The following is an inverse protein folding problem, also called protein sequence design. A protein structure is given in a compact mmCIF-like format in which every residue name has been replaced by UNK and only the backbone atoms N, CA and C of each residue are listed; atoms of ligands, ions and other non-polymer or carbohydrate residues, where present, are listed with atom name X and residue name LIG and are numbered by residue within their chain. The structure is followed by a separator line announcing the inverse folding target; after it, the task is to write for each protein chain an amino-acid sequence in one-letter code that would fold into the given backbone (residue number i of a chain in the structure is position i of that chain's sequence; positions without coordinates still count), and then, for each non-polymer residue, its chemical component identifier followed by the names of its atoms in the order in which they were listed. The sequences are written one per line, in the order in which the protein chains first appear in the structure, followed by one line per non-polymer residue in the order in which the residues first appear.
data_IF_454615235174
#
_entry.id   IF_454615235174
#
_cell.length_a   1.000
_cell.length_b   1.000
_cell.length_c   1.000
_cell.angle_alpha   90.00
_cell.angle_beta   90.00
_cell.angle_gamma   90.00
#
_symmetry.space_group_name_H-M   'P 1'
#
loop_
_entity.id
_entity.type
_entity.pdbx_description
1 polymer ?
#
# COMPACT_ATOMS: atom_id res chain seq x y z
N UNK A 1 22.72 -78.89 -35.47
CA UNK A 1 22.41 -78.09 -34.27
C UNK A 1 23.48 -77.77 -33.27
N UNK A 2 24.05 -76.20 -33.90
CA UNK A 2 24.01 -75.52 -33.05
C UNK A 2 23.71 -75.42 -31.82
N UNK A 3 25.06 -75.17 -30.77
CA UNK A 3 25.01 -73.33 -30.18
C UNK A 3 27.01 -73.48 -29.65
N UNK A 4 27.50 -72.26 -30.36
CA UNK A 4 27.46 -70.94 -29.80
C UNK A 4 28.03 -71.36 -28.39
N UNK A 5 29.02 -70.60 -27.77
CA UNK A 5 29.76 -70.28 -26.60
C UNK A 5 30.24 -68.35 -26.82
N UNK A 6 29.54 -67.51 -26.32
CA UNK A 6 30.16 -66.58 -26.36
C UNK A 6 30.82 -65.62 -25.35
N UNK A 7 32.25 -64.97 -25.56
CA UNK A 7 33.10 -64.87 -25.23
C UNK A 7 32.72 -63.19 -24.69
N UNK A 8 32.14 -62.58 -23.57
CA UNK A 8 32.09 -61.44 -22.64
C UNK A 8 33.16 -60.58 -22.64
N UNK A 9 33.50 -59.22 -23.77
CA UNK A 9 34.16 -58.81 -23.13
C UNK A 9 33.64 -57.67 -22.32
N UNK A 10 34.19 -57.07 -21.53
CA UNK A 10 34.02 -55.98 -20.37
C UNK A 10 35.21 -54.76 -21.29
N UNK A 11 33.90 -53.92 -21.63
CA UNK A 11 34.78 -52.23 -21.71
C UNK A 11 34.54 -51.34 -20.64
N UNK A 12 35.11 -50.62 -19.56
CA UNK A 12 35.30 -50.11 -19.00
C UNK A 12 35.35 -48.63 -19.23
N UNK A 13 34.38 -48.27 -19.58
CA UNK A 13 34.35 -46.41 -20.33
C UNK A 13 34.31 -45.40 -19.10
N UNK A 14 35.65 -45.02 -18.93
CA UNK A 14 35.53 -43.90 -17.79
C UNK A 14 34.95 -42.49 -18.73
N UNK A 15 33.68 -42.20 -18.12
CA UNK A 15 33.07 -40.76 -18.23
C UNK A 15 32.96 -40.07 -17.31
N UNK A 16 34.13 -38.69 -17.98
CA UNK A 16 34.56 -37.56 -17.91
C UNK A 16 33.41 -36.74 -17.97
N UNK A 17 33.09 -36.32 -16.28
CA UNK A 17 31.69 -35.33 -16.41
C UNK A 17 32.29 -34.28 -16.13
N UNK A 18 32.53 -33.59 -17.36
CA UNK A 18 32.76 -32.25 -17.64
C UNK A 18 31.67 -30.87 -17.20
N UNK A 19 31.57 -30.78 -15.35
CA UNK A 19 31.01 -30.23 -15.14
C UNK A 19 31.61 -28.37 -15.80
N UNK A 20 30.21 -28.52 -16.62
CA UNK A 20 30.50 -26.72 -16.96
C UNK A 20 30.05 -25.95 -15.90
N UNK A 21 30.68 -24.85 -15.31
CA UNK A 21 31.00 -24.24 -14.52
C UNK A 21 30.06 -23.11 -15.45
N UNK A 22 28.93 -22.64 -15.25
CA UNK A 22 28.14 -21.46 -15.94
C UNK A 22 28.39 -20.45 -14.86
N UNK A 23 29.36 -19.37 -15.87
CA UNK A 23 29.83 -18.31 -15.48
C UNK A 23 29.05 -17.21 -14.75
N UNK A 24 28.93 -17.20 -13.76
CA UNK A 24 28.08 -16.25 -12.46
C UNK A 24 28.00 -14.75 -13.97
N UNK A 25 26.80 -13.84 -14.17
CA UNK A 25 26.81 -12.74 -14.89
C UNK A 25 27.64 -11.84 -14.30
N UNK A 26 28.77 -11.17 -14.76
CA UNK A 26 29.44 -10.09 -14.37
C UNK A 26 29.00 -8.61 -14.09
N UNK A 27 27.75 -8.54 -14.64
CA UNK A 27 26.91 -6.83 -14.67
C UNK A 27 25.85 -7.27 -13.39
N UNK A 28 25.91 -6.47 -12.99
CA UNK A 28 24.75 -5.91 -11.81
C UNK A 28 23.54 -6.57 -12.31
N UNK A 29 22.96 -7.28 -10.99
CA UNK A 29 21.15 -7.17 -11.15
C UNK A 29 20.37 -6.18 -11.10
N UNK A 30 19.87 -5.60 -12.02
CA UNK A 30 18.70 -4.64 -12.44
C UNK A 30 17.78 -5.20 -11.62
N UNK A 31 17.06 -4.48 -10.31
CA UNK A 31 15.64 -4.65 -9.96
C UNK A 31 14.76 -3.41 -9.85
N UNK A 32 13.86 -3.58 -9.87
CA UNK A 32 12.82 -2.66 -9.83
C UNK A 32 12.42 -3.22 -8.49
N UNK A 33 11.99 -2.21 -7.19
CA UNK A 33 11.00 -1.65 -6.59
C UNK A 33 9.35 -1.15 -7.10
N UNK A 34 8.31 -1.69 -6.78
CA UNK A 34 7.03 -0.92 -7.52
C UNK A 34 6.43 -1.03 -5.98
N UNK A 35 6.45 0.35 -5.65
CA UNK A 35 6.11 0.71 -4.00
C UNK A 35 4.49 1.68 -4.13
N UNK A 36 3.64 1.31 -3.38
CA UNK A 36 2.13 2.18 -2.95
C UNK A 36 1.85 1.88 -1.36
N UNK A 37 0.97 2.93 -1.00
CA UNK A 37 0.70 3.28 0.17
C UNK A 37 -0.77 3.42 0.41
N UNK A 38 -1.19 3.75 1.68
CA UNK A 38 -2.44 4.33 1.89
C UNK A 38 -3.36 4.08 0.99
N UNK A 39 -3.64 2.97 0.45
CA UNK A 39 -5.14 2.29 -0.07
C UNK A 39 -5.99 2.58 0.34
N UNK A 40 -5.99 1.87 1.47
CA UNK A 40 -7.95 2.45 2.35
C UNK A 40 -8.56 1.74 1.63
N UNK A 41 -8.66 1.01 1.03
CA UNK A 41 -9.42 0.07 0.16
C UNK A 41 -10.37 0.66 -1.06
N UNK A 42 -9.47 1.60 -1.64
CA UNK A 42 -9.80 2.67 -3.01
C UNK A 42 -10.27 2.10 -4.13
N UNK A 43 -10.99 0.72 -4.31
CA UNK A 43 -11.18 -0.29 -5.22
C UNK A 43 -11.30 1.23 -6.64
N UNK A 44 -12.94 1.55 -6.43
CA UNK A 44 -13.31 1.97 -7.44
C UNK A 44 -12.50 3.22 -8.03
N UNK A 45 -12.36 3.90 -9.20
CA UNK A 45 -11.93 4.99 -9.95
C UNK A 45 -12.80 5.69 -9.55
N UNK A 46 -12.30 7.08 -8.78
CA UNK A 46 -12.77 8.44 -8.31
C UNK A 46 -12.40 9.63 -9.57
N UNK A 47 -12.80 10.73 -8.54
CA UNK A 47 -12.40 11.95 -9.02
C UNK A 47 -11.30 12.89 -8.13
N UNK A 48 -10.74 11.71 -7.34
CA UNK A 48 -9.55 12.10 -6.84
C UNK A 48 -8.40 12.44 -7.72
N UNK A 49 -8.09 13.71 -7.48
CA UNK A 49 -6.82 14.19 -8.51
C UNK A 49 -4.78 14.29 -7.46
N UNK A 50 -4.35 14.31 -8.28
CA UNK A 50 -2.79 14.63 -8.48
C UNK A 50 -2.27 15.81 -9.15
N UNK A 51 -1.48 16.39 -8.46
CA UNK A 51 -1.21 17.25 -8.96
C UNK A 51 0.00 16.57 -9.32
N UNK A 52 0.42 16.55 -11.07
CA UNK A 52 1.62 15.87 -11.54
C UNK A 52 2.28 16.86 -12.53
N UNK A 53 3.75 17.07 -12.50
CA UNK A 53 4.33 17.69 -13.80
C UNK A 53 4.01 17.21 -15.27
N UNK A 54 4.04 18.41 -15.55
CA UNK A 54 3.79 17.82 -17.22
C UNK A 54 5.12 17.25 -17.91
N UNK A 55 4.79 15.96 -18.50
CA UNK A 55 6.15 15.77 -19.24
C UNK A 55 7.07 16.04 -20.17
N UNK A 56 6.32 16.71 -20.72
CA UNK A 56 7.36 17.70 -21.86
C UNK A 56 7.00 19.14 -21.87
N UNK A 57 6.43 19.62 -20.94
CA UNK A 57 6.53 21.15 -20.53
C UNK A 57 6.91 21.47 -19.04
N UNK A 58 8.48 21.90 -18.56
CA UNK A 58 8.76 22.05 -17.38
C UNK A 58 8.19 23.27 -16.86
N UNK A 59 7.86 22.76 -15.24
CA UNK A 59 6.87 24.10 -14.72
C UNK A 59 5.53 24.12 -14.75
N UNK A 60 5.24 23.55 -15.80
CA UNK A 60 3.80 23.21 -15.81
C UNK A 60 3.19 22.08 -15.35
N UNK A 61 2.31 22.10 -13.81
CA UNK A 61 1.41 21.11 -13.51
C UNK A 61 -0.05 20.56 -13.90
N UNK A 62 -0.27 19.57 -13.94
CA UNK A 62 -1.68 19.39 -14.39
C UNK A 62 -2.24 18.58 -13.01
N UNK A 63 -3.97 18.69 -12.94
CA UNK A 63 -4.73 17.72 -11.87
C UNK A 63 -4.69 16.76 -12.74
N UNK A 64 -4.22 15.34 -12.56
CA UNK A 64 -5.03 14.40 -13.01
C UNK A 64 -5.73 13.32 -12.23
N UNK A 65 -6.91 12.67 -12.49
CA UNK A 65 -7.95 12.24 -11.96
C UNK A 65 -6.71 10.89 -11.85
N UNK A 66 -6.70 9.89 -10.75
CA UNK A 66 -6.05 9.03 -10.84
C UNK A 66 -5.96 7.88 -9.91
N UNK A 67 -6.48 6.55 -9.69
CA UNK A 67 -6.03 5.55 -8.91
C UNK A 67 -7.49 4.29 -9.56
N UNK A 68 -8.03 3.86 -8.26
CA UNK A 68 -8.45 2.69 -8.47
C UNK A 68 -8.09 1.51 -9.06
N UNK A 69 -8.43 0.39 -8.37
CA UNK A 69 -7.54 -0.74 -8.24
C UNK A 69 -7.42 -1.44 -9.63
N UNK A 70 -8.23 -1.52 -10.96
CA UNK A 70 -7.93 -2.30 -12.10
C UNK A 70 -6.64 -1.37 -12.54
N UNK A 71 -6.91 0.16 -12.45
CA UNK A 71 -5.71 0.84 -13.31
C UNK A 71 -4.95 1.11 -12.56
N UNK A 72 -4.62 1.04 -11.00
CA UNK A 72 -3.25 0.06 -10.17
C UNK A 72 -2.99 -0.76 -10.89
N UNK A 73 -3.48 -1.52 -10.95
CA UNK A 73 -3.47 -3.22 -11.81
C UNK A 73 -2.62 -3.08 -12.91
N UNK A 74 -3.19 -2.36 -13.49
CA UNK A 74 -2.42 -2.01 -15.44
C UNK A 74 -1.27 -1.09 -15.43
N UNK A 75 -0.80 -0.48 -14.35
CA UNK A 75 0.20 0.59 -14.11
C UNK A 75 1.34 -0.53 -13.71
N UNK A 76 0.87 -0.87 -12.77
CA UNK A 76 2.03 -2.19 -12.00
C UNK A 76 2.29 -3.11 -13.50
N UNK A 77 1.27 -4.03 -13.90
CA UNK A 77 1.73 -4.67 -15.29
C UNK A 77 2.37 -4.47 -16.02
N UNK A 78 2.34 -2.84 -16.55
CA UNK A 78 2.99 -1.84 -17.53
C UNK A 78 4.67 -1.77 -16.48
N UNK A 79 5.01 -1.53 -15.41
CA UNK A 79 5.93 -1.56 -14.79
C UNK A 79 7.07 -2.90 -14.76
N UNK A 80 6.06 -3.88 -14.31
CA UNK A 80 6.80 -5.44 -14.66
C UNK A 80 6.71 -5.46 -16.19
N UNK A 81 6.25 -5.62 -17.22
CA UNK A 81 7.00 -5.65 -17.96
C UNK A 81 7.73 -4.94 -18.98
N UNK A 82 8.17 -3.57 -18.29
CA UNK A 82 9.37 -2.74 -18.67
C UNK A 82 10.41 -3.24 -17.71
N UNK A 83 10.35 -3.90 -16.45
CA UNK A 83 11.65 -4.39 -15.92
C UNK A 83 10.83 -6.06 -15.33
N UNK A 84 11.20 -7.09 -15.97
CA UNK A 84 10.49 -8.59 -15.29
C UNK A 84 10.87 -8.79 -14.02
N UNK A 85 12.25 -8.11 -13.74
CA UNK A 85 12.77 -8.77 -12.18
C UNK A 85 12.48 -7.20 -11.32
N UNK A 86 11.48 -7.53 -10.84
CA UNK A 86 10.62 -6.27 -9.72
C UNK A 86 9.58 -7.06 -8.80
N UNK A 87 9.92 -6.56 -7.75
CA UNK A 87 8.64 -6.65 -6.43
C UNK A 87 8.23 -5.68 -6.12
N UNK A 88 6.39 -6.16 -5.91
CA UNK A 88 5.54 -4.82 -5.71
C UNK A 88 5.31 -5.05 -3.98
N UNK A 89 5.00 -3.76 -3.82
CA UNK A 89 5.32 -3.27 -2.04
C UNK A 89 3.98 -2.79 -1.53
N UNK A 90 3.39 -3.17 -0.95
CA UNK A 90 2.48 -2.29 0.13
C UNK A 90 3.46 -1.74 1.11
N UNK A 91 3.17 -0.03 1.54
CA UNK A 91 3.72 0.42 3.08
C UNK A 91 2.34 0.05 4.03
N UNK A 92 1.68 -0.51 3.76
CA UNK A 92 0.78 -0.09 5.01
C UNK A 92 -0.84 0.88 5.01
N UNK A 93 -1.66 0.09 4.90
CA UNK A 93 -3.18 1.08 5.00
C UNK A 93 -3.64 0.40 3.65
N UNK A 94 -3.63 -0.68 3.37
CA UNK A 94 -4.25 -1.37 2.29
C UNK A 94 -5.85 -1.24 2.61
N UNK A 95 -6.36 -1.30 3.74
CA UNK A 95 -7.30 -1.62 4.75
C UNK A 95 -7.72 -0.49 5.25
N UNK A 96 -9.47 -0.73 6.13
CA UNK A 96 -9.69 0.68 7.24
C UNK A 96 -9.74 1.75 6.53
N UNK A 97 -10.23 2.33 7.24
CA UNK A 97 -10.89 4.21 6.90
C UNK A 97 -11.47 3.99 5.19
N UNK A 98 -12.18 2.59 4.68
CA UNK A 98 -12.30 2.08 3.58
C UNK A 98 -13.46 2.84 2.79
N UNK A 99 -13.78 3.04 1.56
CA UNK A 99 -14.87 3.20 1.18
C UNK A 99 -15.88 2.18 1.26
N UNK A 100 -17.34 2.23 1.71
CA UNK A 100 -18.20 1.28 1.01
C UNK A 100 -17.77 -0.13 0.90
N UNK A 101 -17.65 0.28 -0.86
CA UNK A 101 -16.94 -1.23 -1.77
C UNK A 101 -16.23 -2.08 -0.61
N UNK A 102 -15.48 -1.33 0.21
CA UNK A 102 -14.68 -2.57 0.65
C UNK A 102 -14.99 -2.75 1.95
N UNK A 103 -15.28 -1.68 2.80
CA UNK A 103 -15.52 -1.65 4.23
C UNK A 103 -16.40 -2.45 4.81
N UNK A 104 -17.46 -2.37 3.92
CA UNK A 104 -19.07 -3.57 3.86
C UNK A 104 -18.53 -4.81 3.85
N UNK A 105 -17.80 -5.30 3.59
CA UNK A 105 -17.15 -6.60 3.18
C UNK A 105 -15.83 -6.67 4.25
N UNK A 106 -15.39 -5.98 5.17
CA UNK A 106 -14.46 -6.40 6.32
C UNK A 106 -12.82 -6.01 5.08
N UNK A 107 -13.16 -5.19 4.20
CA UNK A 107 -11.78 -5.17 3.31
C UNK A 107 -11.72 -6.61 2.59
N UNK A 108 -12.25 -7.58 2.71
CA UNK A 108 -11.55 -8.87 1.72
C UNK A 108 -11.46 -8.42 0.53
N UNK A 109 -12.34 -7.40 -0.19
CA UNK A 109 -12.24 -7.28 -1.52
C UNK A 109 -11.16 -6.44 -1.91
N UNK A 110 -10.17 -5.99 -0.78
CA UNK A 110 -9.07 -4.92 -1.34
C UNK A 110 -7.69 -6.28 -0.69
N UNK A 111 -7.82 -7.20 -0.36
CA UNK A 111 -6.76 -8.67 -0.29
C UNK A 111 -7.14 -8.54 -1.76
N UNK A 112 -8.47 -9.25 -2.34
CA UNK A 112 -8.66 -10.00 -3.14
C UNK A 112 -7.95 -9.49 -4.58
N UNK A 113 -8.02 -7.87 -4.63
CA UNK A 113 -7.82 -7.12 -5.62
C UNK A 113 -6.21 -7.50 -5.48
N UNK A 114 -5.67 -7.43 -4.38
CA UNK A 114 -3.92 -7.13 -4.06
C UNK A 114 -3.99 -8.57 -5.02
N UNK A 115 -4.33 -9.69 -4.03
CA UNK A 115 -3.58 -11.10 -4.99
C UNK A 115 -3.81 -11.70 -6.40
N UNK A 116 -4.38 -10.53 -6.92
CA UNK A 116 -5.06 -10.13 -8.63
C UNK A 116 -3.85 -9.47 -9.13
N UNK A 117 -3.42 -8.71 -8.20
CA UNK A 117 -2.84 -7.49 -8.86
C UNK A 117 -1.30 -8.12 -8.46
N UNK A 118 -1.10 -8.92 -7.70
CA UNK A 118 0.37 -10.00 -7.32
C UNK A 118 1.03 -8.99 -6.82
N UNK A 119 0.50 -8.57 -5.28
CA UNK A 119 1.23 -8.04 -4.43
C UNK A 119 2.42 -9.32 -4.14
N UNK A 120 3.88 -8.61 -3.89
CA UNK A 120 4.99 -9.36 -2.76
C UNK A 120 4.59 -9.02 -1.83
N UNK A 121 4.59 -8.22 -0.89
CA UNK A 121 4.52 -8.10 0.39
C UNK A 121 4.01 -6.94 0.98
N UNK A 122 3.11 -6.83 2.25
CA UNK A 122 2.81 -5.62 2.86
C UNK A 122 3.17 -5.46 4.04
N UNK A 123 3.48 -4.47 4.51
CA UNK A 123 3.63 -3.91 6.02
C UNK A 123 2.87 -3.81 6.55
N UNK A 124 2.17 -4.05 7.63
CA UNK A 124 0.70 -3.20 7.88
C UNK A 124 1.16 -2.09 8.38
N UNK A 125 0.08 -1.01 8.38
CA UNK A 125 -0.21 -0.01 8.87
C UNK A 125 -0.80 0.43 10.06
N UNK A 126 -1.11 1.24 10.66
CA UNK A 126 -2.38 1.49 11.89
C UNK A 126 -3.82 1.21 11.09
N UNK A 127 -4.34 1.28 10.37
CA UNK A 127 -6.06 1.13 9.77
C UNK A 127 -5.96 -0.48 9.71
N UNK A 128 -4.74 -1.10 9.26
CA UNK A 128 -4.73 -2.69 9.45
C UNK A 128 -5.51 -2.85 11.12
N UNK A 129 -5.38 -1.98 12.12
CA UNK A 129 -5.93 -2.73 13.54
C UNK A 129 -7.45 -1.82 13.94
N UNK A 130 -7.93 -1.27 12.88
CA UNK A 130 -9.31 -0.68 13.27
C UNK A 130 -9.79 -1.62 13.70
N UNK A 131 -10.08 -3.12 12.99
CA UNK A 131 -10.98 -3.93 13.33
C UNK A 131 -10.39 -4.96 14.71
N UNK A 132 -9.05 -4.30 14.84
CA UNK A 132 -8.59 -4.82 16.01
C UNK A 132 -7.94 -7.05 15.55
N UNK A 133 -6.51 -6.64 16.24
CA UNK A 133 -5.60 -7.47 15.84
C UNK A 133 -6.64 -8.99 15.16
N UNK A 134 -7.33 -9.71 16.05
CA UNK A 134 -8.35 -10.63 15.52
C UNK A 134 -8.42 -10.72 13.93
N UNK A 135 -9.34 -9.56 13.82
CA UNK A 135 -9.93 -9.60 12.41
C UNK A 135 -8.54 -9.50 11.43
N UNK A 136 -7.78 -7.99 11.49
CA UNK A 136 -6.37 -8.56 11.16
C UNK A 136 -5.52 -9.19 10.61
N UNK A 137 -5.99 -10.95 11.59
CA UNK A 137 -5.00 -11.84 11.31
C UNK A 137 -6.27 -12.83 10.56
N UNK A 138 -7.31 -12.92 10.74
CA UNK A 138 -8.45 -13.25 9.53
C UNK A 138 -7.96 -12.36 7.96
N UNK A 139 -7.93 -11.39 8.05
CA UNK A 139 -7.65 -11.23 6.76
C UNK A 139 -6.30 -11.51 6.24
N UNK A 140 -5.29 -11.72 6.67
CA UNK A 140 -3.84 -12.34 6.67
C UNK A 140 -4.21 -13.60 5.82
N UNK A 141 -4.95 -14.58 7.09
CA UNK A 141 -5.24 -16.00 6.91
C UNK A 141 -6.34 -16.76 5.84
N UNK A 142 -7.19 -15.39 5.78
CA UNK A 142 -8.29 -16.42 5.29
C UNK A 142 -9.33 -16.22 5.96
N UNK A 143 -10.44 -17.01 5.46
CA UNK A 143 -11.63 -17.54 6.41
C UNK A 143 -12.59 -16.58 6.46
N UNK A 144 -14.05 -17.01 6.78
CA UNK A 144 -15.29 -16.10 6.85
C UNK A 144 -15.51 -15.93 8.64
N UNK A 145 -15.78 -14.11 8.72
CA UNK A 145 -15.33 -14.16 10.21
C UNK A 145 -17.42 -14.77 10.93
N UNK A 146 -16.74 -15.44 11.66
CA UNK A 146 -17.74 -15.95 12.03
C UNK A 146 -18.94 -15.13 13.49
N UNK A 147 -18.22 -13.91 13.83
CA UNK A 147 -18.69 -13.35 14.64
C UNK A 147 -19.18 -11.65 14.16
N UNK A 148 -20.68 -11.88 14.19
CA UNK A 148 -21.42 -10.60 13.22
C UNK A 148 -20.62 -9.24 13.48
N UNK A 149 -21.01 -7.96 13.24
CA UNK A 149 -20.20 -6.55 13.43
C UNK A 149 -21.40 -5.67 12.82
N UNK A 150 -22.41 -5.21 13.20
CA UNK A 150 -23.31 -4.79 12.29
C UNK A 150 -23.96 -5.11 11.08
N UNK A 151 -23.96 -4.39 10.10
CA UNK A 151 -24.51 -4.95 9.01
C UNK A 151 -23.18 -5.41 7.76
N UNK A 152 -21.99 -5.66 8.82
CA UNK A 152 -20.71 -5.95 8.10
C UNK A 152 -20.92 -7.57 7.49
N UNK A 153 -20.65 -7.75 5.94
CA UNK A 153 -20.74 -8.69 5.69
C UNK A 153 -19.05 -9.59 5.58
N UNK A 154 -18.98 -11.10 4.89
CA UNK A 154 -17.66 -11.94 4.75
C UNK A 154 -18.47 -13.15 3.84
N UNK A 155 -17.17 -13.36 3.31
CA UNK A 155 -17.28 -14.50 2.47
C UNK A 155 -17.92 -13.84 1.28
N UNK A 156 -17.89 -13.12 0.46
CA UNK A 156 -19.34 -12.19 -0.44
C UNK A 156 -18.44 -12.40 -2.03
N UNK A 157 -17.61 -13.27 -1.48
CA UNK A 157 -16.93 -13.57 -2.71
C UNK A 157 -17.72 -14.43 -3.59
N UNK A 158 -17.84 -14.98 -4.91
CA UNK A 158 -18.50 -16.10 -5.70
C UNK A 158 -18.48 -17.43 -5.45
N UNK A 159 -17.32 -17.38 -4.51
CA UNK A 159 -17.04 -18.95 -3.96
C UNK A 159 -17.51 -19.28 -2.76
N UNK A 160 -18.24 -18.19 -1.79
CA UNK A 160 -18.98 -18.69 -0.53
C UNK A 160 -17.66 -18.32 0.46
N UNK A 161 -16.81 -18.07 -0.07
CA UNK A 161 -15.48 -17.75 1.07
C UNK A 161 -14.34 -17.04 0.72
N UNK A 162 -13.74 -16.45 1.82
CA UNK A 162 -12.27 -15.61 1.64
C UNK A 162 -11.30 -16.38 2.09
N UNK A 163 -9.91 -16.23 0.76
CA UNK A 163 -9.05 -17.58 1.04
C UNK A 163 -7.84 -16.53 1.78
N UNK A 164 -8.00 -15.48 2.00
CA UNK A 164 -7.01 -14.35 2.51
C UNK A 164 -5.87 -14.18 2.16
N UNK A 165 -4.56 -13.85 2.21
CA UNK A 165 -3.49 -13.11 1.34
C UNK A 165 -2.63 -13.74 0.49
N UNK A 166 -2.61 -13.83 -0.48
CA UNK A 166 -1.07 -14.68 -1.12
C UNK A 166 -0.08 -14.41 -0.81
N UNK A 167 0.02 -13.16 -0.27
CA UNK A 167 1.31 -12.40 -0.09
C UNK A 167 1.88 -12.45 1.35
N UNK A 168 2.62 -11.93 2.41
CA UNK A 168 3.03 -11.86 3.69
C UNK A 168 2.93 -10.40 3.92
N UNK A 169 1.91 -10.59 5.72
CA UNK A 169 1.93 -9.39 6.61
C UNK A 169 3.24 -9.23 6.83
N UNK A 170 3.97 -8.37 7.45
CA UNK A 170 5.07 -7.56 8.25
C UNK A 170 4.51 -6.78 9.07
N UNK A 171 5.35 -6.87 10.19
CA UNK A 171 5.27 -6.54 11.37
C UNK A 171 6.38 -6.92 12.23
N UNK A 172 7.64 -5.48 12.33
CA UNK A 172 8.93 -5.69 12.94
C UNK A 172 9.26 -5.22 14.47
N UNK A 173 8.03 -4.22 14.41
CA UNK A 173 8.24 -3.09 16.13
C UNK A 173 6.33 -3.60 16.69
N UNK A 174 5.54 -4.37 15.95
CA UNK A 174 4.72 -4.67 17.13
C UNK A 174 5.19 -6.06 17.33
N UNK A 175 4.51 -6.16 19.02
CA UNK A 175 5.07 -7.45 19.83
C UNK A 175 4.31 -7.56 21.06
N UNK A 176 3.76 -8.49 21.31
CA UNK A 176 3.11 -9.15 22.36
C UNK A 176 3.98 -8.58 23.72
N UNK A 177 3.54 -9.46 24.96
CA UNK A 177 3.96 -9.27 26.33
C UNK A 177 5.52 -9.40 26.53
N UNK A 178 5.82 -11.25 25.56
CA UNK A 178 6.94 -12.02 25.48
C UNK A 178 7.96 -11.46 24.53
N UNK A 179 7.55 -10.71 24.15
CA UNK A 179 8.24 -9.81 22.73
C UNK A 179 8.35 -10.81 21.50
N UNK A 180 7.67 -11.36 21.48
CA UNK A 180 7.09 -12.02 20.35
C UNK A 180 6.55 -11.00 19.06
N UNK A 181 7.00 -11.07 18.12
CA UNK A 181 5.98 -10.28 16.57
C UNK A 181 4.74 -10.69 16.55
N UNK A 182 3.84 -10.07 15.91
CA UNK A 182 2.45 -9.97 15.12
C UNK A 182 2.36 -11.42 14.25
N UNK A 183 3.59 -10.72 13.15
CA UNK A 183 3.71 -11.68 12.11
C UNK A 183 5.37 -11.24 11.93
N UNK A 184 5.80 -11.57 10.83
CA UNK A 184 7.35 -12.34 10.57
C UNK A 184 7.49 -10.21 10.38
N UNK A 185 8.33 -10.04 11.22
CA UNK A 185 9.66 -8.97 11.03
C UNK A 185 10.01 -8.61 10.11
N UNK A 186 10.65 -9.53 9.32
CA UNK A 186 10.68 -9.39 7.55
C UNK A 186 10.75 -10.07 6.54
N UNK A 187 11.01 -10.24 5.42
CA UNK A 187 11.22 -11.15 4.35
C UNK A 187 12.26 -11.20 3.76
N UNK A 188 13.11 -12.31 2.85
CA UNK A 188 13.93 -11.78 1.92
C UNK A 188 13.37 -12.36 0.76
N UNK A 189 13.60 -11.79 -0.76
CA UNK A 189 13.51 -12.22 -1.80
C UNK A 189 14.53 -12.48 -2.75
N UNK A 190 14.34 -13.69 -3.48
CA UNK A 190 15.64 -13.66 -4.67
C UNK A 190 15.15 -13.33 -5.62
N UNK A 191 15.55 -12.49 -6.43
CA UNK A 191 15.35 -12.08 -7.64
C UNK A 191 16.69 -11.64 -8.44
N UNK A 192 16.86 -12.56 -10.06
CA UNK A 192 17.85 -12.55 -10.78
C UNK A 192 19.37 -13.20 -9.90
N UNK A 193 18.64 -14.09 -8.91
CA UNK A 193 19.81 -15.03 -8.15
C UNK A 193 20.47 -14.02 -6.57
N UNK A 194 19.94 -12.26 -6.65
CA UNK A 194 20.60 -12.07 -5.51
C UNK A 194 19.30 -11.89 -4.40
N UNK A 195 19.67 -11.54 -3.40
CA UNK A 195 19.01 -11.59 -1.88
C UNK A 195 18.74 -10.43 -1.78
N UNK A 196 17.45 -9.75 -1.65
CA UNK A 196 17.13 -8.77 -1.28
C UNK A 196 16.07 -8.85 0.27
N UNK A 197 16.41 -8.02 1.26
CA UNK A 197 15.38 -7.83 2.79
C UNK A 197 14.70 -6.72 2.76
N UNK A 198 13.72 -7.16 3.11
CA UNK A 198 12.10 -6.51 3.54
C UNK A 198 12.11 -5.81 4.91
N UNK A 199 12.11 -5.03 5.71
CA UNK A 199 11.64 -5.21 6.95
C UNK A 199 10.66 -4.00 7.06
N UNK A 200 9.68 -4.73 7.81
CA UNK A 200 8.27 -4.04 7.88
C UNK A 200 8.01 -3.45 9.21
N UNK A 201 7.59 -2.15 9.40
CA UNK A 201 7.56 -1.44 11.06
C UNK A 201 5.83 -0.36 10.58
N UNK A 202 5.52 -0.49 11.78
CA UNK A 202 4.34 0.39 11.85
C UNK A 202 4.58 1.58 12.58
N UNK A 203 3.88 2.99 12.73
CA UNK A 203 3.94 4.31 13.39
C UNK A 203 3.64 3.26 14.91
N UNK A 204 4.62 3.92 15.82
CA UNK A 204 4.55 3.68 17.08
C UNK A 204 3.37 4.01 17.81
N UNK A 205 2.92 5.18 17.04
CA UNK A 205 2.02 6.30 17.40
C UNK A 205 0.17 5.53 17.43
N UNK A 206 0.38 4.09 16.77
CA UNK A 206 -0.60 3.29 16.32
C UNK A 206 -2.12 3.37 17.83
N UNK A 207 -1.57 3.29 18.96
CA UNK A 207 -2.61 2.99 19.74
C UNK A 207 -3.07 4.50 20.75
N UNK A 208 -2.75 5.53 19.97
CA UNK A 208 -3.19 7.08 20.13
C UNK A 208 -4.44 6.92 18.40
N UNK A 209 -4.46 5.87 17.74
CA UNK A 209 -5.57 6.41 16.71
C UNK A 209 -6.65 5.42 16.04
N UNK A 210 -6.18 4.09 17.58
CA UNK A 210 -6.85 3.16 16.92
C UNK A 210 -7.75 2.91 18.36
N UNK A 211 -8.88 1.94 18.12
CA UNK A 211 -10.05 1.36 19.72
C UNK A 211 -8.61 0.47 20.15
N UNK A 212 -8.66 0.78 21.60
CA UNK A 212 -7.60 0.36 22.53
C UNK A 212 -7.87 -1.37 23.08
N UNK A 213 -9.06 -1.31 22.74
CA UNK A 213 -9.38 -2.89 22.98
C UNK A 213 -9.11 -3.72 21.78
N UNK A 214 -8.88 -3.31 21.08
CA UNK A 214 -8.74 -4.24 18.96
C UNK A 214 -6.98 -4.42 19.11
N UNK A 215 -6.45 -3.58 19.83
CA UNK A 215 -4.98 -4.32 20.08
C UNK A 215 -4.63 -4.31 21.60
N UNK A 216 -5.29 -4.54 22.62
CA UNK A 216 -4.99 -5.06 23.88
C UNK A 216 -3.74 -6.35 24.50
N UNK A 217 -3.14 -6.02 24.35
CA UNK A 217 -1.87 -7.46 24.95
C UNK A 217 -0.38 -7.25 24.19
N UNK A 218 -0.97 -5.97 22.88
CA UNK A 218 0.41 -5.87 21.57
C UNK A 218 0.95 -4.45 22.29
N UNK A 219 1.96 -3.97 21.84
CA UNK A 219 3.20 -3.30 22.08
C UNK A 219 3.63 -2.47 20.54
N UNK A 220 3.77 -1.55 20.63
CA UNK A 220 4.35 -1.18 19.73
C UNK A 220 5.55 -0.25 19.77
N UNK A 221 6.79 -0.85 19.84
CA UNK A 221 7.89 0.03 19.74
C UNK A 221 8.66 0.65 18.64
N UNK A 222 9.27 1.82 19.09
CA UNK A 222 10.04 2.34 17.87
C UNK A 222 10.74 1.60 16.91
N UNK A 223 10.25 2.39 15.80
CA UNK A 223 10.35 1.67 14.33
C UNK A 223 12.15 1.43 14.21
N UNK A 224 13.14 2.50 14.55
CA UNK A 224 14.65 2.43 13.80
C UNK A 224 14.88 2.14 14.98
N UNK A 225 14.81 1.34 16.16
CA UNK A 225 15.62 0.04 16.70
C UNK A 225 14.94 -1.52 16.47
N UNK A 226 13.70 -1.79 16.20
CA UNK A 226 13.12 -2.69 15.32
C UNK A 226 13.87 -2.81 13.83
N UNK A 227 13.98 -2.02 13.39
CA UNK A 227 14.65 -1.69 11.93
C UNK A 227 15.63 -2.37 11.76
N UNK A 228 17.08 -1.71 12.89
CA UNK A 228 18.28 -2.01 12.86
C UNK A 228 18.57 -3.52 13.79
N UNK A 229 17.72 -3.66 14.21
CA UNK A 229 17.99 -5.26 15.02
C UNK A 229 17.50 -5.99 13.72
N UNK A 230 17.12 -5.76 13.10
CA UNK A 230 16.22 -7.15 12.02
C UNK A 230 17.34 -6.83 10.63
N UNK A 231 18.14 -5.47 10.78
CA UNK A 231 18.82 -5.47 9.36
C UNK A 231 20.64 -5.95 9.95
N UNK A 232 20.54 -6.12 11.02
CA UNK A 232 21.87 -6.95 11.85
C UNK A 232 21.71 -8.17 12.06
N UNK A 233 20.52 -9.01 11.72
CA UNK A 233 20.08 -10.47 11.54
C UNK A 233 20.01 -10.74 10.19
N UNK A 234 19.55 -9.58 9.36
CA UNK A 234 20.08 -9.57 7.94
C UNK A 234 21.42 -10.26 7.30
N UNK A 235 21.69 -9.04 7.46
CA UNK A 235 23.41 -8.94 7.29
C UNK A 235 24.19 -10.12 7.75
N UNK A 236 23.59 -10.77 9.18
CA UNK A 236 24.31 -11.97 9.73
C UNK A 236 24.34 -13.37 8.55
N UNK A 237 22.91 -13.05 8.46
CA UNK A 237 22.59 -14.56 6.67
C UNK A 237 23.11 -13.85 5.74
N UNK A 238 24.19 -13.09 5.27
CA UNK A 238 25.18 -12.28 3.99
C UNK A 238 23.92 -11.84 3.20
N UNK A 239 22.78 -11.32 3.57
CA UNK A 239 21.60 -10.28 2.81
C UNK A 239 22.79 -8.77 2.81
N UNK A 240 22.98 -8.07 2.11
CA UNK A 240 23.85 -6.95 2.10
C UNK A 240 22.58 -5.76 1.15
N UNK A 241 21.44 -6.26 0.20
CA UNK A 241 20.53 -5.26 -0.16
C UNK A 241 18.94 -5.33 0.90
N UNK A 242 19.22 -4.23 2.03
CA UNK A 242 17.99 -4.10 2.81
C UNK A 242 17.47 -3.06 2.55
N UNK A 243 15.75 -3.34 2.97
CA UNK A 243 15.01 -2.20 2.30
C UNK A 243 13.91 -1.75 3.38
N UNK A 244 14.02 -1.04 4.02
CA UNK A 244 13.23 -0.55 4.93
C UNK A 244 11.70 0.13 4.86
N UNK A 245 10.50 -0.94 4.72
CA UNK A 245 9.32 -0.29 4.88
C UNK A 245 8.79 -0.08 5.69
N UNK A 246 8.17 1.35 5.66
CA UNK A 246 7.85 1.88 7.28
C UNK A 246 6.53 2.35 7.33
N UNK A 247 5.62 2.16 7.54
CA UNK A 247 4.51 2.73 7.87
C UNK A 247 4.39 4.06 8.78
N UNK A 248 5.19 4.83 8.24
CA UNK A 248 5.41 6.13 9.47
C UNK A 248 5.47 7.12 8.14
N UNK A 249 5.62 8.62 8.00
CA UNK A 249 6.03 9.56 7.04
C UNK A 249 6.33 10.80 7.69
N UNK A 250 6.47 11.79 6.75
CA UNK A 250 6.72 13.42 6.84
C UNK A 250 5.95 14.21 5.84
N UNK A 251 6.63 15.07 6.01
CA UNK A 251 6.12 16.26 4.94
C UNK A 251 7.16 17.06 4.00
N UNK A 252 6.99 17.44 2.81
CA UNK A 252 7.85 17.95 2.06
C UNK A 252 7.04 19.24 1.33
N UNK A 253 7.45 20.38 1.11
CA UNK A 253 6.89 21.20 -0.08
C UNK A 253 7.25 20.87 -1.32
N UNK A 254 6.68 21.56 -2.20
CA UNK A 254 7.20 20.95 -4.06
C UNK A 254 5.86 20.00 -4.55
N UNK A 255 6.56 19.41 -5.49
CA UNK A 255 5.48 18.18 -6.40
C UNK A 255 5.83 17.14 -5.69
N UNK A 256 5.00 16.12 -6.63
CA UNK A 256 5.25 14.58 -6.22
C UNK A 256 6.76 14.17 -6.32
N UNK A 257 7.70 14.39 -6.64
CA UNK A 257 9.36 14.12 -6.51
C UNK A 257 9.75 15.04 -6.26
N UNK A 258 9.26 16.31 -5.28
CA UNK A 258 10.25 16.58 -4.89
C UNK A 258 10.71 16.58 -3.15
N UNK A 259 11.20 17.34 -3.06
CA UNK A 259 11.91 16.87 -1.66
C UNK A 259 12.56 18.58 -0.58
N UNK A 260 11.48 19.53 -0.99
CA UNK A 260 11.84 20.90 -0.07
C UNK A 260 11.33 20.98 1.25
N UNK A 261 12.38 21.09 2.16
CA UNK A 261 12.06 21.36 3.57
C UNK A 261 11.46 20.28 4.31
N UNK A 262 12.13 19.24 3.82
CA UNK A 262 11.61 17.63 4.47
C UNK A 262 11.25 17.93 6.12
N UNK A 263 10.20 17.22 6.61
CA UNK A 263 10.12 17.22 8.17
C UNK A 263 8.96 16.03 8.81
N UNK A 264 9.02 15.75 10.20
CA UNK A 264 8.02 14.96 10.38
C UNK A 264 8.98 13.88 10.89
N UNK A 265 8.21 12.57 11.66
CA UNK A 265 9.11 11.23 12.32
C UNK A 265 9.67 10.30 11.27
N UNK A 266 9.26 10.20 10.15
CA UNK A 266 9.72 9.42 8.99
C UNK A 266 11.72 10.05 9.09
N UNK A 267 11.72 11.65 9.09
CA UNK A 267 13.02 12.09 8.77
C UNK A 267 13.72 11.56 9.86
N UNK A 268 13.25 11.91 11.16
CA UNK A 268 13.81 11.49 12.40
C UNK A 268 14.50 10.04 12.87
N UNK A 269 13.20 8.67 12.35
CA UNK A 269 13.60 7.65 12.01
C UNK A 269 14.85 7.35 11.19
N UNK A 270 14.61 8.14 9.64
CA UNK A 270 15.91 8.05 8.96
C UNK A 270 17.05 8.09 9.22
N UNK A 271 17.53 9.34 10.41
CA UNK A 271 18.51 9.81 10.84
C UNK A 271 19.52 8.86 12.02
N UNK A 272 18.60 7.80 12.10
CA UNK A 272 18.48 7.02 13.59
C UNK A 272 18.83 5.38 13.18
N UNK A 273 18.66 5.32 11.29
CA UNK A 273 18.49 3.84 10.99
C UNK A 273 20.54 3.25 10.18
N UNK A 274 20.37 2.33 10.61
CA UNK A 274 21.70 2.27 10.67
C UNK A 274 22.10 2.16 8.96
N UNK A 275 23.28 2.28 8.33
CA UNK A 275 23.99 2.32 7.32
C UNK A 275 23.71 1.74 5.96
N UNK A 276 23.36 -0.03 6.88
CA UNK A 276 22.77 -1.18 5.84
C UNK A 276 21.81 -0.87 5.38
N UNK A 277 20.77 0.15 5.64
CA UNK A 277 19.53 -0.08 5.00
C UNK A 277 19.56 1.04 3.93
N UNK A 278 19.09 0.32 2.91
CA UNK A 278 19.55 1.62 1.37
C UNK A 278 18.57 1.77 1.29
N UNK A 279 17.24 1.73 0.90
CA UNK A 279 15.59 2.78 0.81
C UNK A 279 15.13 2.44 2.03
N UNK A 280 14.28 3.76 2.28
CA UNK A 280 12.85 4.13 3.03
C UNK A 280 12.26 3.84 2.13
N UNK A 281 10.66 2.59 2.34
CA UNK A 281 9.57 3.28 1.39
C UNK A 281 8.53 3.83 2.82
N UNK A 282 8.09 4.93 2.67
CA UNK A 282 7.84 5.57 3.83
C UNK A 282 5.97 5.53 3.28
N UNK A 283 4.79 5.50 4.19
CA UNK A 283 3.81 6.10 4.28
C UNK A 283 2.79 6.53 5.20
N UNK A 284 1.56 6.28 5.19
CA UNK A 284 0.97 7.15 7.05
C UNK A 284 0.34 9.02 6.64
N UNK A 285 1.04 9.50 5.79
CA UNK A 285 0.97 10.85 5.71
C UNK A 285 0.54 11.68 5.03
N UNK A 286 -0.12 10.28 3.75
CA UNK A 286 -0.23 10.63 2.64
C UNK A 286 0.22 11.86 1.59
N UNK A 287 1.41 11.69 1.64
CA UNK A 287 1.98 12.96 1.25
C UNK A 287 2.81 12.02 -0.14
N UNK A 288 3.04 13.05 -0.60
CA UNK A 288 4.16 12.42 -2.74
C UNK A 288 5.71 13.64 -2.16
N UNK A 289 6.58 12.60 -2.08
CA UNK A 289 7.80 13.23 -1.59
C UNK A 289 8.86 11.91 -2.47
N UNK A 290 9.96 12.70 -3.16
CA UNK A 290 11.17 12.36 -3.43
C UNK A 290 12.15 12.44 -2.74
N UNK A 291 12.91 12.04 -1.64
CA UNK A 291 13.79 12.57 -0.76
C UNK A 291 15.54 11.71 -0.77
N UNK A 292 16.56 12.42 -0.88
CA UNK A 292 17.94 11.37 -0.67
C UNK A 292 18.05 12.16 0.49
N UNK A 293 18.27 11.39 1.85
CA UNK A 293 18.60 11.62 3.44
C UNK A 293 19.74 10.54 3.22
N UNK A 294 21.13 11.23 3.50
CA UNK A 294 22.33 10.77 4.08
C UNK A 294 22.32 9.62 3.08
N UNK A 295 22.30 10.35 1.71
CA UNK A 295 22.99 9.00 0.58
C UNK A 295 21.35 8.31 0.58
N UNK A 296 20.84 8.11 1.25
CA UNK A 296 19.66 6.81 0.94
C UNK A 296 18.28 7.53 0.56
N UNK A 297 17.49 6.89 -0.35
CA UNK A 297 16.37 7.27 -1.06
C UNK A 297 15.34 6.72 0.17
N UNK A 298 14.57 8.07 0.79
CA UNK A 298 13.14 8.15 1.00
C UNK A 298 12.35 8.36 0.89
N UNK A 299 11.39 7.52 0.33
CA UNK A 299 10.02 8.19 -0.56
C UNK A 299 8.71 7.18 -0.71
N UNK A 300 7.50 8.36 -0.88
CA UNK A 300 6.02 8.12 -0.30
C UNK A 300 5.44 8.52 -1.45
N UNK A 301 4.28 7.44 -1.76
CA UNK A 301 3.79 7.83 -2.85
C UNK A 301 2.20 8.60 -2.57
N UNK A 302 1.95 9.36 -2.03
CA UNK A 302 0.57 10.17 -1.45
C UNK A 302 -0.31 8.88 -0.91
N UNK A 303 -1.23 8.72 -1.44
CA UNK A 303 -2.38 7.96 -1.26
C UNK A 303 -3.39 7.53 -2.13
N UNK A 304 -4.61 6.52 -2.26
CA UNK A 304 -5.65 5.91 -2.58
C UNK A 304 -5.31 5.14 -4.23
N UNK A 305 -4.10 4.63 -4.06
CA UNK A 305 -3.31 4.24 -5.54
C UNK A 305 -3.30 5.12 -6.15
N UNK A 306 -2.92 6.05 -6.04
CA UNK A 306 -3.22 7.48 -7.02
C UNK A 306 -1.46 7.71 -7.90
N UNK A 307 -0.32 6.99 -6.95
CA UNK A 307 0.73 7.38 -7.28
C UNK A 307 1.08 5.81 -7.06
N UNK A 308 2.86 5.67 -7.89
CA UNK A 308 3.28 4.59 -7.44
C UNK A 308 4.95 5.15 -6.99
N UNK A 309 4.99 4.33 -5.94
CA UNK A 309 7.12 5.00 -5.97
C UNK A 309 7.82 3.81 -6.77
N UNK A 310 8.58 4.19 -7.77
CA UNK A 310 9.49 3.49 -8.01
C UNK A 310 10.58 3.64 -8.17
N UNK A 311 11.32 2.63 -7.67
CA UNK A 311 12.83 2.18 -7.27
C UNK A 311 13.66 1.00 -7.79
N UNK A 312 14.39 1.89 -8.94
CA UNK A 312 15.24 1.21 -9.81
C UNK A 312 16.77 0.61 -8.83
N UNK A 313 17.20 -0.13 -8.70
CA UNK A 313 18.36 -0.51 -7.99
C UNK A 313 19.30 -1.67 -9.01
N UNK A 314 20.74 -0.73 -9.11
CA UNK A 314 21.54 -1.60 -9.52
C UNK A 314 22.24 -2.69 -8.35
N UNK A 315 22.44 -4.05 -8.62
CA UNK A 315 22.82 -5.14 -6.92
C UNK A 315 24.21 -5.44 -7.82
N UNK A 316 25.49 -5.52 -6.58
CA UNK A 316 26.22 -6.33 -7.38
C UNK A 316 26.32 -7.89 -6.78
N UNK A 317 26.41 -8.56 -7.63
CA UNK A 317 26.07 -10.12 -7.92
C UNK A 317 27.25 -10.54 -7.15
N UNK A 318 28.30 -10.04 -6.71
CA UNK A 318 29.56 -10.76 -6.05
C UNK A 318 28.96 -10.55 -4.62
N UNK A 319 29.25 -9.55 -3.80
CA UNK A 319 28.84 -8.60 -2.94
C UNK A 319 27.23 -8.31 -2.33
N UNK A 320 26.94 -8.61 -2.91
CA UNK A 320 25.09 -8.29 -3.06
C UNK A 320 24.38 -6.63 -2.18
N UNK A 321 25.41 -6.02 -2.67
CA UNK A 321 25.48 -4.75 -2.13
C UNK A 321 24.70 -3.85 -3.23
N UNK A 322 24.39 -2.53 -2.58
CA UNK A 322 23.17 -2.27 -3.66
C UNK A 322 24.32 -0.79 -4.30
N UNK A 323 24.84 -0.46 -5.61
CA UNK A 323 25.43 0.00 -6.04
C UNK A 323 25.30 1.23 -7.09
N UNK A 324 24.38 1.12 -6.97
CA UNK A 324 23.43 2.14 -7.65
C UNK A 324 21.44 1.96 -7.20
N UNK A 325 21.48 3.12 -6.98
CA UNK A 325 19.85 3.57 -7.11
C UNK A 325 18.98 4.75 -7.30
N UNK A 326 18.13 4.62 -7.74
CA UNK A 326 17.30 5.96 -8.80
C UNK A 326 16.19 5.86 -7.95
N UNK A 327 14.91 6.76 -8.55
CA UNK A 327 13.43 6.83 -7.78
C UNK A 327 12.45 7.52 -8.68
N UNK A 328 11.24 7.14 -8.38
CA UNK A 328 10.16 8.40 -9.23
C UNK A 328 8.82 7.70 -8.34
N UNK A 329 8.19 8.47 -8.21
CA UNK A 329 6.82 8.55 -8.15
C UNK A 329 6.14 9.09 -9.61
N UNK A 330 5.29 8.06 -9.52
CA UNK A 330 4.33 7.63 -10.99
C UNK A 330 2.49 7.20 -11.02
N UNK A 331 2.35 9.08 -11.40
CA UNK A 331 0.86 8.73 -11.31
C UNK A 331 0.07 8.00 -12.16
N UNK A 332 -1.34 7.19 -11.63
CA UNK A 332 -2.01 5.94 -12.28
C UNK A 332 -3.16 6.62 -12.52
N UNK A 333 -3.01 7.12 -14.04
CA UNK A 333 -4.28 7.76 -14.51
C UNK A 333 -5.32 7.08 -15.02
N UNK A 334 -6.50 7.47 -14.90
CA UNK A 334 -7.73 6.75 -14.62
C UNK A 334 -8.32 6.97 -15.67
N UNK A 335 -9.34 6.56 -16.22
CA UNK A 335 -10.73 7.12 -17.49
C UNK A 335 -11.15 7.95 -17.19
N UNK A 336 -11.21 8.95 -16.04
CA UNK A 336 -12.10 10.23 -16.14
C UNK A 336 -11.64 10.98 -16.12
N UNK A 337 -10.16 11.06 -16.34
CA UNK A 337 -9.73 12.74 -16.97
C UNK A 337 -10.55 12.78 -18.36
N UNK A 338 -10.76 14.14 -18.29
CA UNK A 338 -11.68 14.88 -19.48
C UNK A 338 -11.39 16.07 -20.04
N UNK A 339 -10.63 16.67 -19.57
CA UNK A 339 -9.33 17.69 -20.05
C UNK A 339 -8.37 17.19 -21.24
N UNK A 340 -8.78 17.41 -22.41
CA UNK A 340 -7.90 17.20 -23.49
C UNK A 340 -6.17 17.38 -23.38
N UNK A 341 -5.70 18.61 -22.38
CA UNK A 341 -4.36 18.57 -22.53
C UNK A 341 -3.74 17.60 -20.96
N UNK A 342 -4.60 17.31 -20.47
CA UNK A 342 -4.31 16.22 -19.47
C UNK A 342 -4.56 15.02 -19.83
N UNK A 343 -5.55 14.37 -21.17
CA UNK A 343 -5.45 12.96 -21.57
C UNK A 343 -4.41 13.18 -22.70
N UNK A 344 -3.79 14.27 -23.04
CA UNK A 344 -2.55 13.90 -24.02
C UNK A 344 -1.20 14.14 -23.21
N UNK A 345 -1.70 14.49 -21.89
CA UNK A 345 -0.36 14.17 -21.15
C UNK A 345 -0.06 12.94 -20.28
N UNK A 346 -1.30 12.64 -20.36
CA UNK A 346 -1.25 11.38 -19.05
C UNK A 346 -2.52 10.80 -19.55
N UNK A 347 -2.35 9.55 -21.30
CA UNK A 347 -3.66 9.02 -21.13
C UNK A 347 -3.79 7.85 -20.41
N UNK A 348 -5.03 7.36 -20.31
CA UNK A 348 -5.75 6.71 -19.36
C UNK A 348 -5.58 5.54 -19.29
N UNK A 349 -5.05 4.57 -18.30
CA UNK A 349 -4.19 3.51 -18.64
C UNK A 349 -5.43 2.44 -18.70
N UNK A 350 -5.22 1.39 -19.56
CA UNK A 350 -6.42 0.52 -19.90
C UNK A 350 -6.67 -0.73 -18.41
N UNK A 351 -8.12 -0.50 -17.84
CA UNK A 351 -7.93 -1.21 -16.83
C UNK A 351 -8.15 -2.68 -16.67
N UNK A 352 -7.49 -3.36 -15.83
CA UNK A 352 -6.74 -4.71 -15.77
C UNK A 352 -8.54 -5.31 -15.33
N UNK A 353 -9.02 -5.94 -16.52
CA UNK A 353 -10.59 -6.63 -16.76
C UNK A 353 -10.78 -7.62 -14.99
N UNK A 354 -9.57 -8.46 -15.01
CA UNK A 354 -9.86 -9.29 -13.88
C UNK A 354 -10.27 -8.64 -12.59
N UNK A 355 -9.57 -7.75 -12.35
CA UNK A 355 -9.59 -6.35 -11.33
C UNK A 355 -10.82 -5.97 -11.54
N UNK A 356 -10.82 -4.92 -12.59
CA UNK A 356 -12.25 -4.47 -13.06
C UNK A 356 -13.81 -5.18 -12.51
N UNK A 357 -13.70 -6.67 -12.62
CA UNK A 357 -14.67 -7.56 -12.65
C UNK A 357 -15.23 -7.81 -10.85
N UNK A 358 -13.77 -8.15 -10.50
CA UNK A 358 -14.16 -8.07 -8.70
C UNK A 358 -14.52 -7.01 -8.46
N UNK A 359 -14.09 -5.84 -8.73
CA UNK A 359 -14.70 -4.46 -8.11
C UNK A 359 -16.27 -4.40 -8.38
N UNK A 360 -16.77 -4.61 -9.75
CA UNK A 360 -17.86 -4.38 -10.22
C UNK A 360 -18.78 -5.63 -9.31
N UNK A 361 -18.45 -6.46 -9.13
CA UNK A 361 -18.73 -7.27 -7.84
C UNK A 361 -19.14 -6.96 -6.91
N UNK A 362 -18.09 -6.57 -6.54
CA UNK A 362 -18.61 -5.89 -4.86
C UNK A 362 -19.08 -4.44 -5.06
N UNK A 363 -18.81 -3.82 -5.97
CA UNK A 363 -19.72 -2.21 -5.83
C UNK A 363 -21.49 -2.57 -5.90
N UNK A 364 -21.93 -4.31 -7.15
CA UNK A 364 -23.22 -3.87 -7.38
C UNK A 364 -23.90 -4.47 -5.55
N UNK A 365 -23.09 -5.61 -5.26
CA UNK A 365 -23.55 -5.97 -3.95
C UNK A 365 -23.61 -4.76 -2.51
N UNK A 366 -22.85 -3.76 -2.71
CA UNK A 366 -22.76 -2.66 -2.11
C UNK A 366 -23.83 -1.65 -2.00
N UNK A 367 -24.48 -1.54 -3.61
CA UNK A 367 -25.17 -0.29 -4.21
C UNK A 367 -26.64 -0.39 -3.08
N UNK A 368 -27.29 -1.34 -3.03
CA UNK A 368 -28.67 -1.57 -2.46
C UNK A 368 -28.40 -0.15 -0.67
N UNK A 369 -27.36 -0.40 -0.34
CA UNK A 369 -26.94 0.27 0.98
C UNK A 369 -26.03 1.90 0.82
N UNK A 370 -25.47 1.52 0.09
CA UNK A 370 -24.52 2.75 -0.70
C UNK A 370 -25.90 3.54 -1.23
N UNK A 371 -26.62 3.68 -2.03
CA UNK A 371 -27.53 4.16 -2.49
C UNK A 371 -28.43 4.78 -1.81
N UNK A 372 -28.80 4.27 -0.52
CA UNK A 372 -29.98 3.98 0.04
C UNK A 372 -30.16 6.07 0.71
N UNK A 373 -31.20 6.53 0.35
CA UNK A 373 -31.30 7.98 0.78
C UNK A 373 -31.63 8.14 1.82
N UNK A 374 -31.14 9.34 2.45
CA UNK A 374 -30.10 8.80 4.30
C UNK A 374 -30.67 10.74 4.62
N UNK A 375 -31.02 11.71 3.53
CA UNK A 375 -31.33 12.83 3.84
C UNK A 375 -31.02 14.04 2.31
N UNK A 376 -31.63 15.23 2.82
CA UNK A 376 -31.21 16.04 1.37
C UNK A 376 -30.46 17.43 2.48
N UNK A 377 -29.77 18.02 1.35
CA UNK A 377 -29.05 18.91 1.76
C UNK A 377 -29.23 19.91 0.52
N UNK A 378 -29.53 21.68 0.70
CA UNK A 378 -29.66 22.52 0.11
C UNK A 378 -28.33 23.23 -0.77
N UNK A 379 -27.09 23.01 -0.53
CA UNK A 379 -26.18 23.05 -0.90
C UNK A 379 -24.70 22.09 -0.76
N UNK A 380 -23.41 22.48 -0.92
CA UNK A 380 -22.47 21.64 -0.81
C UNK A 380 -21.58 21.58 0.63
N UNK A 381 -21.31 21.06 1.08
CA UNK A 381 -20.05 20.99 2.11
C UNK A 381 -18.90 20.84 1.63
N UNK A 382 -18.35 21.48 1.76
CA UNK A 382 -17.00 21.39 1.19
C UNK A 382 -16.06 21.15 2.14
N UNK A 383 -14.23 20.91 1.49
CA UNK A 383 -12.93 20.79 2.03
C UNK A 383 -12.78 21.92 1.56
N UNK A 384 -13.00 22.86 0.88
CA UNK A 384 -11.95 23.87 0.63
C UNK A 384 -11.89 25.13 1.81
N UNK A 385 -10.76 25.41 1.69
CA UNK A 385 -10.61 26.51 3.12
C UNK A 385 -11.17 27.24 3.36
N UNK A 386 -12.09 27.63 4.22
CA UNK A 386 -12.17 29.02 4.87
C UNK A 386 -10.71 29.74 5.48
N UNK A 387 -11.32 31.23 5.80
CA UNK A 387 -10.15 31.84 6.10
C UNK A 387 -9.61 31.33 7.67
N UNK A 388 -8.48 30.67 8.07
CA UNK A 388 -8.19 29.80 9.72
C UNK A 388 -8.21 28.55 9.25
N UNK A 389 -8.86 27.99 7.94
CA UNK A 389 -8.71 25.96 7.79
C UNK A 389 -9.86 25.98 8.51
N UNK A 390 -10.90 26.23 8.67
CA UNK A 390 -11.92 25.81 8.96
C UNK A 390 -12.87 25.36 7.71
N UNK A 391 -13.56 24.59 7.48
CA UNK A 391 -14.31 24.07 6.42
C UNK A 391 -15.60 23.65 6.64
N UNK A 392 -16.34 23.93 5.96
CA UNK A 392 -17.94 23.50 5.95
C UNK A 392 -18.18 22.05 6.19
N UNK A 393 -17.70 21.27 5.25
CA UNK A 393 -17.19 19.76 5.80
C UNK A 393 -17.33 19.67 7.04
N UNK A 394 -16.03 19.96 7.80
CA UNK A 394 -15.60 19.64 9.41
C UNK A 394 -16.37 20.05 10.29
N UNK A 395 -17.19 21.31 9.92
CA UNK A 395 -17.98 21.80 10.73
C UNK A 395 -19.51 20.95 11.02
N UNK A 396 -19.97 20.31 9.48
CA UNK A 396 -20.93 19.47 9.76
C UNK A 396 -20.62 18.69 9.97
N UNK A 397 -19.29 17.57 10.27
CA UNK A 397 -19.01 16.55 11.27
C UNK A 397 -18.68 16.72 12.80
N UNK A 398 -18.37 18.12 13.07
CA UNK A 398 -18.44 18.22 14.18
C UNK A 398 -19.52 18.23 14.92
N UNK A 399 -20.57 19.34 14.81
CA UNK A 399 -21.92 18.91 14.71
C UNK A 399 -22.50 18.01 15.13
N UNK A 400 -22.54 17.03 13.91
CA UNK A 400 -22.76 15.81 14.30
C UNK A 400 -22.26 14.97 15.14
N UNK A 401 -20.86 15.23 15.65
CA UNK A 401 -20.07 14.15 16.53
C UNK A 401 -20.76 14.52 18.10
N UNK A 402 -21.16 16.21 18.30
CA UNK A 402 -21.35 17.16 19.31
C UNK A 402 -22.93 16.70 19.41
N UNK A 403 -23.50 16.78 18.53
CA UNK A 403 -25.51 16.09 18.79
C UNK A 403 -25.07 14.82 19.15
N UNK A 404 -24.19 13.72 18.40
CA UNK A 404 -24.31 12.44 19.33
C UNK A 404 -23.95 12.01 20.75
N UNK A 405 -23.20 13.46 21.15
CA UNK A 405 -21.92 13.01 22.43
C UNK A 405 -22.85 14.00 23.45
N UNK A 406 -23.32 14.82 23.11
CA UNK A 406 -24.15 15.59 23.75
C UNK A 406 -24.65 14.72 25.30
N UNK A 407 -25.64 13.46 24.66
CA UNK A 407 -26.18 13.36 25.90
C UNK A 407 -24.86 12.65 26.91
N UNK A 408 -23.68 12.77 26.48
CA UNK A 408 -22.96 11.82 27.83
C UNK A 408 -22.23 13.17 28.13
N UNK A 409 -22.86 14.40 28.13
CA UNK A 409 -21.65 15.55 28.37
C UNK A 409 -21.30 16.34 27.66
N UNK A 410 -20.61 15.96 26.21
CA UNK A 410 -20.03 16.90 25.37
C UNK A 410 -20.29 18.83 25.20
N UNK A 411 -19.37 19.46 25.73
CA UNK A 411 -19.57 20.39 25.03
C UNK A 411 -19.32 21.25 23.67
N UNK A 412 -18.54 20.48 23.25
CA UNK A 412 -17.51 20.90 22.46
C UNK A 412 -17.08 19.71 21.53
N UNK A 413 -16.98 19.73 19.81
CA UNK A 413 -15.91 18.59 19.58
C UNK A 413 -15.24 19.21 18.66
N UNK A 414 -14.60 18.27 17.74
CA UNK A 414 -13.46 18.62 16.86
C UNK A 414 -13.46 17.08 15.65
N UNK A 415 -12.65 17.89 15.10
CA UNK A 415 -12.43 16.69 13.90
C UNK A 415 -10.99 17.21 13.02
N UNK A 416 -10.07 16.19 13.13
CA UNK A 416 -8.80 16.61 12.16
C UNK A 416 -9.43 16.60 10.71
N UNK A 417 -8.53 17.36 9.90
CA UNK A 417 -8.64 17.17 7.99
C UNK A 417 -8.09 16.02 7.79
N UNK A 418 -7.43 14.93 8.36
CA UNK A 418 -7.13 14.04 7.37
C UNK A 418 -8.70 13.05 7.50
N UNK A 419 -9.09 13.08 8.76
CA UNK A 419 -10.56 12.43 8.96
C UNK A 419 -11.35 12.78 7.77
N UNK A 420 -11.46 14.07 7.01
CA UNK A 420 -12.18 14.39 6.05
C UNK A 420 -12.34 14.18 4.69
N UNK A 421 -12.75 13.19 3.94
CA UNK A 421 -12.01 12.50 2.83
C UNK A 421 -12.39 12.73 1.65
N UNK A 422 -13.85 13.26 1.52
CA UNK A 422 -14.76 14.03 0.41
C UNK A 422 -14.98 14.93 0.72
N UNK A 423 -15.52 16.05 -0.29
CA UNK A 423 -16.88 16.96 -0.33
C UNK A 423 -18.24 16.02 -0.29
N UNK A 424 -18.87 16.65 0.64
CA UNK A 424 -20.53 16.12 0.55
C UNK A 424 -21.10 17.07 -0.54
N UNK A 425 -21.75 16.63 -1.68
CA UNK A 425 -22.71 17.16 -2.28
C UNK A 425 -23.76 16.89 -2.64
N UNK A 426 -24.78 17.64 -2.82
CA UNK A 426 -26.71 17.19 -2.98
C UNK A 426 -26.15 16.86 -4.60
N UNK A 427 -27.34 15.71 -4.29
CA UNK A 427 -27.88 15.15 -6.07
C UNK A 427 -28.40 16.06 -6.34
N UNK A 428 -28.89 16.23 -7.80
CA UNK A 428 -29.94 17.01 -8.83
C UNK A 428 -31.14 15.73 -8.97
N UNK A 429 -31.95 16.71 -9.00
CA UNK A 429 -32.58 17.78 -8.90
C UNK A 429 -33.25 18.36 -7.25
N UNK A 430 -33.22 17.53 -6.14
CA UNK A 430 -34.10 17.08 -5.29
C UNK A 430 -32.64 17.56 -4.10
N UNK A 431 -31.98 17.83 -3.94
CA UNK A 431 -30.71 17.61 -2.80
C UNK A 431 -30.54 16.30 -2.19
N UNK A 432 -30.79 15.38 -2.83
CA UNK A 432 -30.65 14.10 -1.81
C UNK A 432 -29.22 13.26 -1.78
N UNK A 433 -28.72 13.11 -0.62
CA UNK A 433 -27.61 12.83 -0.14
C UNK A 433 -27.75 11.44 0.38
N UNK A 434 -26.87 10.23 -0.13
CA UNK A 434 -27.21 8.89 -0.15
C UNK A 434 -26.25 8.34 1.00
N UNK A 435 -26.28 7.11 1.84
CA UNK A 435 -25.61 6.24 2.58
C UNK A 435 -23.95 6.09 2.24
N UNK A 436 -23.97 6.10 1.01
CA UNK A 436 -22.59 6.04 0.74
C UNK A 436 -22.06 7.60 0.50
N UNK A 437 -22.41 8.29 -0.08
CA UNK A 437 -22.03 9.91 -0.04
C UNK A 437 -21.74 10.53 1.37
N UNK A 438 -22.52 10.09 2.54
CA UNK A 438 -22.12 10.69 3.95
C UNK A 438 -20.54 9.00 4.66
N UNK A 439 -20.60 8.16 4.16
CA UNK A 439 -19.19 6.96 4.16
C UNK A 439 -18.32 7.05 3.66
N UNK A 440 -18.34 7.92 2.70
CA UNK A 440 -17.44 8.72 1.56
C UNK A 440 -16.65 10.21 2.03
N UNK A 441 -17.24 10.69 3.05
CA UNK A 441 -17.65 11.81 3.81
C UNK A 441 -16.00 11.42 5.20
N UNK A 442 -16.06 10.36 5.49
CA UNK A 442 -15.51 10.11 6.69
C UNK A 442 -14.80 8.77 6.56
#
# INVERSE_FOLDING_TARGET
MRFALAVCNLLAAVAFAVASAWAQPTEPARIRLIAFNDFHGHLLPGDLTIAAPHPSIAGRTLAVRSGGAAFLAARIAELRREQPASVVISSGDLVGASPLVSALFRDEPTIEAMNQIGLDLHVVGNHEFDQGVTELRRLAAGGCATTPRGDLATCAHPMGRYEGANFPFLAANVVDREGRTLFAPYVVRAVEGVRIGFIGAVTRTTPGIVMPRGIAGWRFRAEAGALNRYAAELRAQGVQAIMAVVHEGGETDGGINDCVNPRGEIFDIVRKLDRAIDVVLSAHTHRAYNCTIDGRIVIQGASFGRLLSVVDLEIDRASGEVVRSTSRNLPVPNDRNDDPDVVAAFPPLQPSPRVAALVAHYAERAAPLAQRPIGRIAGSFTRRDADGGDHAAGRLIADAHLAATRIHGAQIAFTNPGGIRTDLVPREPDGTVTYGDLLAMQ
#
